data_IF_844463215434
#
_entry.id   IF_844463215434
#
_cell.length_a   1.000
_cell.length_b   1.000
_cell.length_c   1.000
_cell.angle_alpha   90.00
_cell.angle_beta   90.00
_cell.angle_gamma   90.00
#
_symmetry.space_group_name_H-M   'P 1'
#
loop_
_entity.id
_entity.type
_entity.pdbx_description
1 polymer ?
#
# COMPACT_ATOMS: atom_id res chain seq x y z
N UNK A 1 -3.98 -11.99 -14.14
CA UNK A 1 -2.90 -12.73 -13.65
C UNK A 1 -2.37 -13.50 -14.66
N UNK A 2 -0.85 -13.26 -14.36
CA UNK A 2 0.44 -13.98 -15.50
C UNK A 2 0.65 -15.18 -14.87
N UNK A 3 0.94 -16.21 -15.53
CA UNK A 3 1.82 -17.43 -15.23
C UNK A 3 3.52 -17.49 -16.25
N UNK A 4 4.22 -16.88 -15.51
CA UNK A 4 5.42 -17.15 -16.14
C UNK A 4 5.86 -18.47 -16.19
N UNK A 5 7.00 -18.70 -16.55
CA UNK A 5 7.50 -19.81 -17.04
C UNK A 5 8.09 -20.51 -15.99
N UNK A 6 8.34 -21.41 -15.48
CA UNK A 6 8.37 -22.66 -14.64
C UNK A 6 6.71 -22.75 -13.67
N UNK A 7 6.04 -22.27 -13.99
CA UNK A 7 4.76 -22.30 -13.30
C UNK A 7 4.41 -20.78 -12.30
N UNK A 8 5.26 -19.49 -12.21
CA UNK A 8 5.66 -19.00 -11.04
C UNK A 8 4.35 -18.08 -11.30
N UNK A 9 3.36 -17.62 -10.47
CA UNK A 9 2.56 -16.94 -10.42
C UNK A 9 2.72 -15.33 -10.66
N UNK A 10 2.23 -14.77 -11.17
CA UNK A 10 1.96 -13.17 -10.79
C UNK A 10 1.10 -12.24 -11.30
N UNK A 11 1.02 -11.17 -9.99
CA UNK A 11 -0.48 -10.26 -10.49
C UNK A 11 0.07 -9.45 -11.09
N UNK A 12 -0.62 -8.83 -12.59
CA UNK A 12 -0.45 -7.62 -13.74
C UNK A 12 -1.34 -6.44 -13.10
N UNK A 13 -0.91 -5.32 -12.66
CA UNK A 13 -1.42 -4.11 -12.56
C UNK A 13 -1.23 -3.18 -13.49
N UNK A 14 -1.87 -3.02 -14.36
CA UNK A 14 -1.58 -1.93 -15.74
C UNK A 14 -1.61 -0.89 -14.88
N UNK A 15 -0.74 -0.03 -16.19
CA UNK A 15 -0.96 1.75 -15.50
C UNK A 15 -2.03 2.20 -16.04
N UNK A 16 -2.78 2.77 -14.91
CA UNK A 16 -3.94 3.55 -15.55
C UNK A 16 -4.04 4.69 -15.45
N UNK A 17 -3.05 5.27 -14.67
CA UNK A 17 -2.73 7.16 -15.03
C UNK A 17 -1.29 7.45 -15.44
N UNK A 18 -1.62 8.73 -15.51
CA UNK A 18 0.45 9.18 -16.06
C UNK A 18 0.96 9.72 -14.19
N UNK A 19 2.33 9.33 -14.40
CA UNK A 19 2.97 10.44 -13.31
C UNK A 19 2.29 11.22 -12.42
N UNK A 20 2.07 12.08 -13.10
CA UNK A 20 1.72 13.74 -12.28
C UNK A 20 0.24 13.71 -12.25
N UNK A 21 -0.59 12.52 -12.51
CA UNK A 21 -2.17 12.84 -12.06
C UNK A 21 -2.45 13.03 -10.56
N UNK A 22 -3.17 13.80 -10.32
CA UNK A 22 -3.71 14.26 -8.86
C UNK A 22 -4.92 13.66 -8.99
N UNK A 23 -5.26 12.59 -7.61
CA UNK A 23 -6.25 12.19 -7.83
C UNK A 23 -6.81 12.86 -6.74
N UNK A 24 -8.22 13.90 -7.11
CA UNK A 24 -9.07 14.18 -5.96
C UNK A 24 -10.07 13.94 -5.43
N UNK A 25 -11.11 14.20 -4.35
CA UNK A 25 -11.93 13.99 -3.55
C UNK A 25 -11.40 13.06 -2.54
N UNK A 26 -12.47 11.68 -1.97
CA UNK A 26 -11.94 10.84 -0.72
C UNK A 26 -10.90 10.29 -1.31
N UNK A 27 -10.12 9.82 -0.08
CA UNK A 27 -8.39 9.73 -0.29
C UNK A 27 -8.57 7.78 -1.19
N UNK A 28 -9.44 7.16 -0.73
CA UNK A 28 -9.65 5.82 -1.88
C UNK A 28 -10.25 5.86 -3.32
N UNK A 29 -10.93 7.07 -3.80
CA UNK A 29 -10.84 7.34 -5.16
C UNK A 29 -9.51 6.81 -5.83
N UNK A 30 -10.43 6.68 -7.12
CA UNK A 30 -9.57 6.16 -8.11
C UNK A 30 -9.19 4.97 -8.22
N UNK A 31 -8.34 4.43 -9.54
CA UNK A 31 -7.90 3.01 -9.49
C UNK A 31 -6.55 2.69 -8.96
N UNK A 32 -6.33 1.78 -8.92
CA UNK A 32 -5.52 1.29 -8.94
C UNK A 32 -4.16 1.44 -9.40
N UNK A 33 -3.07 2.47 -9.04
CA UNK A 33 -1.98 2.84 -9.62
C UNK A 33 -0.80 1.81 -9.28
N UNK A 34 0.16 1.41 -10.39
CA UNK A 34 1.14 0.47 -10.31
C UNK A 34 1.98 1.00 -9.86
N UNK A 35 2.67 1.88 -9.87
CA UNK A 35 3.71 2.99 -9.91
C UNK A 35 3.30 2.77 -8.04
N UNK A 36 2.36 2.56 -7.53
CA UNK A 36 2.36 2.51 -6.06
C UNK A 36 2.53 1.11 -5.57
N UNK A 37 2.48 0.67 -6.20
CA UNK A 37 2.85 -0.79 -5.71
C UNK A 37 4.11 -1.62 -5.85
N UNK A 38 4.92 -0.52 -6.85
CA UNK A 38 6.37 -1.05 -6.74
C UNK A 38 6.63 -0.08 -5.56
N UNK A 39 6.49 1.51 -5.32
CA UNK A 39 7.06 2.20 -4.40
C UNK A 39 7.13 1.56 -2.91
N UNK A 40 5.84 1.00 -2.46
CA UNK A 40 5.02 -0.01 -1.48
C UNK A 40 6.10 -0.93 -1.26
N UNK A 41 6.42 -1.48 -2.26
CA UNK A 41 7.50 -2.91 -2.04
C UNK A 41 8.68 -2.20 -1.48
N UNK A 42 9.74 -1.45 -2.12
CA UNK A 42 10.56 -0.41 -1.71
C UNK A 42 10.67 -0.02 -0.35
N UNK A 43 9.17 0.85 -0.26
CA UNK A 43 9.15 1.83 1.18
C UNK A 43 9.19 0.45 2.14
N UNK A 44 8.88 -0.63 2.21
CA UNK A 44 8.13 -1.62 2.89
C UNK A 44 9.95 -2.15 3.72
N UNK A 45 10.54 -2.31 2.29
CA UNK A 45 11.87 -2.71 2.82
C UNK A 45 13.15 -1.90 3.34
N UNK A 46 12.56 -0.25 2.71
CA UNK A 46 13.18 0.62 3.71
C UNK A 46 12.79 0.87 4.78
N UNK A 47 11.43 0.65 5.56
CA UNK A 47 11.15 0.51 6.71
C UNK A 47 11.60 -0.53 7.50
N UNK A 48 12.45 -1.48 6.79
CA UNK A 48 12.76 -2.94 7.66
C UNK A 48 11.24 -3.89 7.89
N UNK A 49 10.25 -3.83 7.39
CA UNK A 49 8.85 -4.39 7.78
C UNK A 49 9.02 -5.61 6.98
N UNK A 50 9.35 -5.73 5.49
CA UNK A 50 9.45 -6.57 4.63
C UNK A 50 7.82 -7.30 4.57
N UNK A 51 6.69 -6.96 4.34
CA UNK A 51 5.32 -7.32 4.62
C UNK A 51 4.64 -7.15 3.28
N UNK A 52 5.51 -6.27 2.33
CA UNK A 52 5.03 -6.32 0.89
C UNK A 52 5.42 -7.01 -0.41
N UNK A 53 4.95 -8.21 -0.96
CA UNK A 53 5.06 -9.35 -1.71
C UNK A 53 6.55 -8.32 -2.92
N UNK A 54 7.00 -8.56 -3.29
CA UNK A 54 8.15 -8.54 -4.77
C UNK A 54 7.07 -7.86 -5.60
N UNK A 55 7.11 -6.36 -6.15
CA UNK A 55 6.74 -5.90 -7.40
C UNK A 55 7.58 -5.33 -8.03
N UNK A 56 7.72 -5.54 -9.52
CA UNK A 56 8.82 -4.70 -10.45
C UNK A 56 8.03 -4.36 -10.90
N UNK A 57 8.59 -2.74 -11.83
CA UNK A 57 7.86 -2.26 -13.77
C UNK A 57 8.23 -3.79 -14.58
N UNK A 58 7.04 -3.28 -15.34
CA UNK A 58 6.93 -4.48 -16.76
C UNK A 58 6.01 -3.55 -17.44
N UNK A 59 7.07 -3.78 -18.78
CA UNK A 59 6.53 -3.47 -20.19
C UNK A 59 6.66 -4.84 -20.72
N UNK A 60 4.56 -4.79 -21.02
CA UNK A 60 3.80 -6.51 -21.78
C UNK A 60 3.65 -5.68 -23.31
N UNK A 61 3.98 -6.64 -23.73
CA UNK A 61 3.43 -6.73 -25.68
C UNK A 61 2.01 -7.55 -25.56
N UNK A 62 0.73 -6.63 -25.42
CA UNK A 62 -0.61 -6.86 -25.21
C UNK A 62 -1.00 -7.69 -26.34
N UNK A 63 -0.61 -8.03 -27.60
CA UNK A 63 -0.69 -9.22 -28.80
C UNK A 63 0.49 -10.42 -28.74
N UNK A 64 1.66 -10.10 -28.30
CA UNK A 64 2.64 -11.10 -28.21
C UNK A 64 2.35 -12.11 -27.09
N UNK A 65 2.11 -11.38 -25.98
CA UNK A 65 2.89 -11.84 -24.28
C UNK A 65 1.32 -12.15 -23.56
N UNK A 66 0.43 -11.16 -24.04
CA UNK A 66 -1.29 -10.92 -23.81
C UNK A 66 -2.01 -11.67 -24.14
N UNK A 67 -2.17 -11.58 -25.48
CA UNK A 67 -3.61 -12.00 -26.31
C UNK A 67 -3.19 -13.19 -26.95
N UNK A 68 -2.08 -13.56 -27.29
CA UNK A 68 -2.21 -15.32 -27.69
C UNK A 68 -1.94 -16.03 -26.70
N UNK A 69 -1.84 -15.76 -25.09
CA UNK A 69 -1.55 -16.45 -24.21
C UNK A 69 -3.14 -16.42 -23.35
N UNK A 70 -4.19 -15.50 -24.14
CA UNK A 70 -5.13 -15.28 -23.05
C UNK A 70 -6.08 -16.46 -22.81
N UNK A 71 -7.22 -16.05 -21.71
CA UNK A 71 -8.24 -16.78 -21.43
C UNK A 71 -9.56 -16.31 -22.57
N UNK A 72 -10.25 -17.20 -22.74
CA UNK A 72 -11.11 -17.03 -23.58
C UNK A 72 -12.30 -15.52 -23.26
N UNK A 73 -12.00 -15.26 -22.01
CA UNK A 73 -12.77 -14.35 -21.28
C UNK A 73 -12.37 -13.35 -21.28
N UNK A 74 -10.85 -12.87 -21.38
CA UNK A 74 -9.89 -11.79 -21.73
C UNK A 74 -9.87 -11.91 -22.57
N UNK A 75 -9.46 -12.37 -23.40
CA UNK A 75 -9.13 -12.23 -25.17
C UNK A 75 -10.47 -11.53 -25.80
N UNK A 76 -12.01 -11.92 -24.99
CA UNK A 76 -13.47 -11.20 -25.97
C UNK A 76 -13.35 -9.24 -25.38
N UNK A 77 -12.44 -9.24 -24.15
CA UNK A 77 -12.17 -7.81 -24.06
C UNK A 77 -11.19 -7.26 -24.75
N UNK A 78 -10.71 -7.22 -25.34
CA UNK A 78 -9.09 -6.61 -26.01
C UNK A 78 -9.45 -6.64 -27.39
N UNK A 79 -9.14 -5.23 -27.85
CA UNK A 79 -9.69 -4.66 -29.24
C UNK A 79 -8.14 -3.54 -29.20
N UNK A 80 -8.76 -3.25 -31.22
CA UNK A 80 -7.75 -2.63 -31.41
C UNK A 80 -8.29 -0.74 -31.58
N UNK A 81 -8.13 0.31 -31.15
CA UNK A 81 -8.41 1.58 -30.96
C UNK A 81 -7.33 2.49 -31.47
N UNK A 82 -7.74 2.70 -32.64
CA UNK A 82 -6.25 3.33 -34.22
C UNK A 82 -4.97 2.41 -33.90
N UNK A 83 -4.24 3.35 -33.23
CA UNK A 83 -2.83 1.94 -33.78
C UNK A 83 -2.51 1.65 -32.19
N UNK A 84 -3.55 1.45 -30.83
CA UNK A 84 -3.64 1.42 -29.93
C UNK A 84 -3.82 0.09 -29.55
N UNK A 85 -3.11 -0.93 -29.12
CA UNK A 85 -3.84 -2.35 -28.60
C UNK A 85 -5.01 -1.63 -26.92
N UNK A 86 -5.86 -2.04 -26.95
CA UNK A 86 -6.78 -2.10 -25.65
C UNK A 86 -7.54 -3.18 -24.72
N UNK A 87 -7.82 -3.04 -23.62
CA UNK A 87 -8.43 -3.99 -22.87
C UNK A 87 -9.33 -3.39 -21.78
N UNK A 88 -10.28 -3.72 -21.68
CA UNK A 88 -11.31 -3.78 -20.15
C UNK A 88 -11.29 -4.64 -19.33
N UNK A 89 -10.95 -5.66 -19.73
CA UNK A 89 -10.74 -7.17 -18.59
C UNK A 89 -12.49 -7.15 -18.23
N UNK A 90 -12.50 -8.60 -17.23
CA UNK A 90 -14.01 -8.69 -16.74
C UNK A 90 -13.55 -8.52 -14.89
N UNK A 91 -14.12 -7.85 -14.59
CA UNK A 91 -14.28 -7.41 -13.28
C UNK A 91 -15.17 -6.61 -12.73
N UNK A 92 -15.49 -6.32 -11.50
CA UNK A 92 -16.96 -5.92 -11.09
C UNK A 92 -17.72 -3.92 -11.23
N UNK A 93 -16.08 -3.88 -12.20
CA UNK A 93 -16.04 -2.06 -12.11
C UNK A 93 -15.20 -2.61 -13.51
N UNK A 94 -15.22 -3.45 -14.63
CA UNK A 94 -14.71 -3.14 -15.78
C UNK A 94 -16.07 -3.22 -16.65
N UNK A 95 -15.57 -1.77 -17.72
CA UNK A 95 -16.28 -1.99 -18.80
C UNK A 95 -15.53 -1.26 -20.41
N UNK A 96 -16.11 -1.48 -21.32
CA UNK A 96 -15.97 -1.24 -22.59
C UNK A 96 -15.73 0.77 -22.70
N UNK A 97 -16.18 1.02 -21.62
CA UNK A 97 -16.48 2.90 -21.50
C UNK A 97 -15.12 3.32 -20.73
N UNK A 98 -14.02 2.17 -20.38
CA UNK A 98 -12.97 2.91 -19.56
C UNK A 98 -12.19 1.56 -19.42
N UNK A 99 -11.61 1.47 -20.99
CA UNK A 99 -10.41 0.48 -21.00
C UNK A 99 -8.71 0.84 -20.53
N UNK A 100 -7.87 0.12 -20.30
CA UNK A 100 -6.47 0.18 -20.05
C UNK A 100 -6.28 0.63 -21.71
N UNK A 101 -5.44 1.07 -22.29
CA UNK A 101 -4.96 1.10 -23.87
C UNK A 101 -2.81 0.88 -23.82
N UNK A 102 -2.26 0.36 -24.18
CA UNK A 102 -1.27 0.21 -24.15
C UNK A 102 -0.67 1.27 -25.63
N UNK A 103 0.53 1.88 -25.69
CA UNK A 103 1.48 3.13 -25.86
C UNK A 103 1.89 1.73 -27.60
N UNK A 104 0.78 1.82 -28.85
CA UNK A 104 0.71 1.10 -29.06
C UNK A 104 0.53 -0.71 -29.37
N UNK A 105 1.25 -1.79 -29.16
CA UNK A 105 0.91 -3.05 -28.22
C UNK A 105 1.61 -2.58 -27.07
N UNK A 106 2.26 -1.70 -26.48
CA UNK A 106 3.00 -1.69 -25.50
C UNK A 106 2.41 -1.34 -24.18
N UNK A 107 2.01 -2.26 -22.77
CA UNK A 107 1.52 -2.04 -21.71
C UNK A 107 2.42 -2.07 -20.44
N UNK A 108 2.31 -0.68 -19.84
CA UNK A 108 3.25 -0.83 -18.61
C UNK A 108 2.62 -1.28 -17.42
N UNK A 109 3.15 -2.00 -16.73
CA UNK A 109 2.67 -1.69 -15.06
C UNK A 109 3.30 -2.65 -14.30
N UNK A 110 3.08 -2.83 -12.58
CA UNK A 110 3.41 -3.75 -11.74
C UNK A 110 3.37 -5.38 -11.98
N UNK A 111 4.20 -5.91 -12.18
CA UNK A 111 4.83 -7.69 -12.15
C UNK A 111 4.58 -7.63 -10.97
N UNK A 112 3.90 -8.37 -9.70
CA UNK A 112 3.39 -8.61 -8.66
C UNK A 112 4.14 -10.07 -8.24
N UNK A 113 4.57 -10.36 -7.41
CA UNK A 113 4.70 -12.13 -7.46
C UNK A 113 3.66 -12.62 -6.77
N UNK A 114 3.27 -13.29 -6.75
CA UNK A 114 2.10 -14.52 -6.28
C UNK A 114 2.83 -14.87 -4.77
N UNK A 115 1.90 -14.54 -4.18
CA UNK A 115 2.47 -15.65 -2.18
C UNK A 115 2.53 -16.90 -2.87
N UNK A 116 3.69 -17.81 -1.98
CA UNK A 116 3.34 -19.20 -1.88
C UNK A 116 2.05 -19.97 -1.88
N UNK A 117 2.30 -21.05 -2.29
CA UNK A 117 1.03 -21.35 -2.35
C UNK A 117 0.26 -22.41 -1.14
N UNK A 118 1.40 -22.85 -0.51
CA UNK A 118 1.15 -23.16 0.72
C UNK A 118 1.00 -22.23 1.85
N UNK A 119 1.20 -20.98 1.49
CA UNK A 119 0.52 -19.75 2.61
C UNK A 119 -0.97 -19.56 2.83
N UNK A 120 -1.72 -20.06 3.67
CA UNK A 120 -2.87 -19.78 3.49
C UNK A 120 -3.22 -18.41 4.69
N UNK A 121 -3.74 -17.77 3.61
CA UNK A 121 -4.46 -16.57 4.21
C UNK A 121 -5.16 -16.30 5.20
N UNK A 122 -5.85 -15.59 6.27
CA UNK A 122 -6.77 -15.48 7.01
C UNK A 122 -6.96 -13.63 7.00
N UNK A 123 -8.11 -13.01 6.37
CA UNK A 123 -8.36 -12.03 5.58
C UNK A 123 -9.20 -11.67 7.37
N UNK A 124 -9.04 -9.96 7.48
CA UNK A 124 -9.33 -9.33 8.79
C UNK A 124 -9.98 -8.21 8.54
N UNK A 125 -10.72 -7.90 9.37
CA UNK A 125 -11.71 -6.87 8.94
C UNK A 125 -10.78 -5.79 9.85
N UNK A 126 -10.16 -4.54 9.24
CA UNK A 126 -9.86 -3.28 10.00
C UNK A 126 -10.13 -2.44 10.57
N UNK A 127 -9.88 -2.42 12.26
CA UNK A 127 -11.06 -2.16 13.46
C UNK A 127 -10.73 -0.33 12.70
N UNK A 128 -9.81 0.16 12.14
CA UNK A 128 -9.98 1.50 11.75
C UNK A 128 -10.29 1.72 10.30
N UNK A 129 -11.44 1.31 10.04
CA UNK A 129 -11.70 1.05 8.40
C UNK A 129 -12.65 1.76 8.39
N UNK A 130 -12.81 2.96 6.82
CA UNK A 130 -14.22 3.72 6.86
C UNK A 130 -15.42 2.61 6.38
N UNK A 131 -16.48 4.13 6.45
CA UNK A 131 -17.58 3.65 5.93
C UNK A 131 -17.99 3.64 4.78
N UNK A 132 -17.05 4.35 4.05
CA UNK A 132 -17.27 4.65 2.27
C UNK A 132 -18.96 5.13 2.30
N UNK A 133 -19.15 5.91 3.10
CA UNK A 133 -20.57 6.22 2.78
C UNK A 133 -20.32 7.91 2.87
N UNK A 134 -20.69 8.93 2.76
CA UNK A 134 -20.31 10.46 2.53
C UNK A 134 -21.05 10.21 4.18
N UNK A 135 -22.79 10.27 3.64
CA UNK A 135 -22.94 10.64 5.10
C UNK A 135 -23.27 9.97 6.03
N UNK A 136 -22.04 9.02 6.51
CA UNK A 136 -21.91 7.81 7.64
C UNK A 136 -19.96 8.19 7.91
N UNK A 137 -20.48 8.47 9.50
CA UNK A 137 -18.67 8.36 10.10
C UNK A 137 -18.79 7.29 10.86
N UNK A 138 -17.26 6.30 10.86
CA UNK A 138 -17.28 5.43 11.42
C UNK A 138 -17.17 5.80 13.33
N UNK A 139 -17.06 4.57 13.74
CA UNK A 139 -17.14 4.80 15.43
C UNK A 139 -15.78 5.36 15.77
N UNK A 140 -14.73 4.90 14.87
CA UNK A 140 -13.11 5.63 15.77
C UNK A 140 -13.29 6.73 14.61
N UNK A 141 -14.23 7.37 14.25
CA UNK A 141 -14.38 8.58 14.01
C UNK A 141 -14.46 10.02 14.70
N UNK A 142 -15.84 8.96 15.90
CA UNK A 142 -16.01 9.75 16.85
C UNK A 142 -15.92 9.67 18.17
N UNK A 143 -15.41 8.23 18.31
CA UNK A 143 -15.26 7.88 19.77
C UNK A 143 -13.97 8.31 20.32
N UNK A 144 -13.33 9.20 21.01
CA UNK A 144 -12.04 9.66 21.69
C UNK A 144 -11.43 8.17 22.26
N UNK A 145 -12.14 7.70 22.90
CA UNK A 145 -11.66 6.28 23.95
C UNK A 145 -11.53 5.03 22.96
N UNK A 146 -12.21 4.68 21.34
CA UNK A 146 -12.38 3.73 20.82
C UNK A 146 -10.84 2.97 21.19
N UNK A 147 -9.71 3.56 20.76
CA UNK A 147 -8.71 2.27 20.87
C UNK A 147 -8.60 1.36 22.47
N UNK A 148 -9.21 2.00 23.26
CA UNK A 148 -9.18 1.62 23.99
C UNK A 148 -10.20 0.42 24.79
N UNK A 149 -11.63 0.49 23.45
CA UNK A 149 -11.96 -0.68 23.37
C UNK A 149 -11.68 -1.88 22.39
N UNK A 150 -10.90 -1.23 21.30
CA UNK A 150 -9.96 -1.97 20.87
C UNK A 150 -9.32 -2.82 21.38
N UNK A 151 -8.27 -2.41 22.16
CA UNK A 151 -7.52 -3.18 23.41
C UNK A 151 -8.23 -3.88 24.11
N UNK A 152 -9.32 -4.04 24.62
CA UNK A 152 -9.90 -5.25 25.30
C UNK A 152 -10.60 -6.21 24.79
N UNK A 153 -10.24 -6.84 23.41
CA UNK A 153 -10.51 -7.95 22.55
C UNK A 153 -9.13 -8.80 22.53
N UNK A 154 -9.53 -9.98 22.78
CA UNK A 154 -8.00 -10.82 22.54
C UNK A 154 -7.48 -10.68 21.48
N UNK A 155 -7.95 -10.54 20.28
CA UNK A 155 -6.90 -10.27 19.52
C UNK A 155 -6.02 -9.38 19.11
N UNK A 156 -6.42 -7.88 19.74
CA UNK A 156 -5.72 -6.31 20.02
C UNK A 156 -5.31 -6.27 21.28
N UNK A 157 -5.45 -7.01 21.93
CA UNK A 157 -4.71 -7.36 23.57
C UNK A 157 -3.06 -6.93 23.14
N UNK A 158 -2.80 -6.25 23.88
CA UNK A 158 -1.20 -5.51 23.74
C UNK A 158 -0.66 -6.98 24.20
N UNK A 159 -1.41 -7.41 25.59
CA UNK A 159 -0.02 -8.63 26.29
C UNK A 159 -0.67 -9.65 25.41
N UNK A 160 -1.62 -10.09 25.24
CA UNK A 160 -1.80 -11.72 24.11
C UNK A 160 -1.41 -11.51 22.67
N UNK A 161 -1.40 -9.91 22.26
CA UNK A 161 -1.07 -10.46 20.57
C UNK A 161 -0.39 -8.84 20.02
N UNK A 162 0.96 -9.34 19.38
CA UNK A 162 1.61 -8.22 18.50
C UNK A 162 0.70 -7.33 17.61
N UNK A 163 -0.64 -7.82 17.53
CA UNK A 163 -1.24 -7.82 16.29
C UNK A 163 -1.46 -5.76 16.49
N UNK A 164 -1.95 -5.26 17.09
CA UNK A 164 -2.21 -3.63 17.31
C UNK A 164 -1.28 -3.09 17.20
N UNK A 165 -0.09 -3.76 17.49
CA UNK A 165 1.26 -2.68 17.30
C UNK A 165 1.75 -3.10 15.61
N UNK A 166 1.22 -4.28 15.02
CA UNK A 166 1.63 -4.45 13.47
C UNK A 166 0.11 -3.77 12.57
N UNK A 167 -0.66 -3.62 13.48
CA UNK A 167 -1.59 -2.35 12.66
C UNK A 167 -1.17 -0.62 13.14
N UNK A 168 -0.25 -0.60 13.94
CA UNK A 168 0.53 0.83 13.65
C UNK A 168 1.37 0.97 13.13
N UNK A 169 2.24 -0.30 12.92
CA UNK A 169 3.27 -0.32 11.82
C UNK A 169 2.42 0.27 9.92
N UNK A 170 1.59 -0.75 10.06
CA UNK A 170 0.56 -0.34 8.54
C UNK A 170 0.15 0.68 8.08
N UNK A 171 -0.49 1.18 9.71
CA UNK A 171 -1.11 2.84 9.40
C UNK A 171 0.14 3.57 9.18
N UNK A 172 1.39 3.60 9.85
CA UNK A 172 2.19 4.87 9.69
C UNK A 172 3.05 4.26 8.15
N UNK A 173 3.10 3.14 7.31
CA UNK A 173 3.72 2.51 6.07
C UNK A 173 2.33 3.53 5.12
N UNK A 174 0.73 3.32 5.48
CA UNK A 174 -0.31 3.90 4.69
C UNK A 174 -0.02 4.94 4.48
N UNK A 175 0.17 5.76 5.73
CA UNK A 175 -0.19 7.70 5.92
C UNK A 175 1.52 7.89 5.38
N UNK A 176 2.58 6.94 4.51
CA UNK A 176 3.51 8.07 4.24
C UNK A 176 3.17 7.70 3.23
N UNK A 177 2.50 6.83 2.95
CA UNK A 177 2.42 6.14 0.75
C UNK A 177 0.68 6.73 0.84
N UNK A 178 -0.11 8.24 1.35
CA UNK A 178 -1.84 8.18 1.62
C UNK A 178 -2.11 7.41 0.79
N UNK A 179 -2.24 5.53 1.75
CA UNK A 179 -3.47 4.88 1.33
C UNK A 179 -4.51 4.77 2.41
N UNK A 180 -5.61 5.43 2.20
CA UNK A 180 -7.26 5.88 3.10
C UNK A 180 -7.75 4.72 2.73
N UNK A 181 -6.82 3.28 1.90
CA UNK A 181 -8.26 2.46 1.73
C UNK A 181 -8.13 0.75 2.33
N UNK A 182 -7.31 1.22 3.18
CA UNK A 182 -7.11 -0.27 3.93
C UNK A 182 -8.01 -0.58 4.99
N UNK A 183 -9.22 -0.98 4.03
CA UNK A 183 -10.26 -1.72 5.27
C UNK A 183 -10.21 -3.33 5.93
N UNK A 184 -9.22 -4.15 4.86
CA UNK A 184 -8.77 -5.31 5.48
C UNK A 184 -7.62 -5.19 5.65
N UNK A 185 -7.31 -5.99 6.35
CA UNK A 185 -5.78 -7.02 6.17
C UNK A 185 -5.62 -8.16 6.74
N UNK A 186 -4.39 -8.99 6.12
CA UNK A 186 -3.99 -10.00 6.16
C UNK A 186 -2.81 -10.81 7.10
N UNK A 187 -3.32 -11.77 7.38
CA UNK A 187 -2.02 -12.90 8.16
C UNK A 187 -2.24 -13.84 6.97
N UNK A 188 -0.56 -14.75 7.31
CA UNK A 188 -0.41 -15.97 7.25
C UNK A 188 -1.09 -17.08 8.40
N UNK A 189 -1.79 -18.02 8.18
CA UNK A 189 -2.63 -19.04 9.10
C UNK A 189 -1.53 -19.97 9.89
N UNK A 190 -0.77 -19.90 9.13
CA UNK A 190 0.54 -21.31 9.77
C UNK A 190 1.40 -20.72 10.66
N UNK A 191 1.67 -19.71 10.64
CA UNK A 191 2.77 -18.98 11.27
C UNK A 191 2.42 -18.97 12.67
N UNK A 192 2.73 -20.17 13.31
CA UNK A 192 2.60 -19.66 15.32
C UNK A 192 2.59 -19.02 16.15
N UNK A 193 3.40 -18.00 15.88
CA UNK A 193 4.12 -17.33 16.78
C UNK A 193 4.00 -15.53 16.09
N UNK A 194 3.08 -14.96 16.41
CA UNK A 194 2.45 -13.82 16.42
C UNK A 194 2.44 -13.08 14.38
N UNK A 195 1.56 -14.03 13.91
CA UNK A 195 2.08 -13.61 12.29
C UNK A 195 1.58 -12.69 12.01
N UNK A 196 2.44 -11.57 11.49
CA UNK A 196 2.87 -9.96 10.54
C UNK A 196 1.42 -10.03 9.52
N UNK A 197 0.90 -8.84 9.76
CA UNK A 197 0.26 -7.85 9.12
C UNK A 197 1.21 -7.88 7.36
N UNK A 198 0.52 -8.52 6.53
CA UNK A 198 0.67 -8.67 5.42
C UNK A 198 0.64 -6.91 4.98
N UNK A 199 0.83 -6.41 3.69
CA UNK A 199 1.19 -5.37 3.59
C UNK A 199 0.87 -5.43 1.74
N UNK A 200 -0.63 -6.43 1.40
CA UNK A 200 -0.86 -6.45 -0.05
C UNK A 200 -1.84 -5.74 -0.32
N UNK A 201 -1.84 -5.10 -1.44
CA UNK A 201 -2.94 -4.18 -2.49
C UNK A 201 -2.72 -2.56 -2.20
N UNK A 202 -1.42 -2.08 -2.44
CA UNK A 202 -0.74 -0.99 -2.08
C UNK A 202 -1.47 0.16 -3.12
N UNK A 203 -1.98 0.03 -4.66
CA UNK A 203 -2.20 0.72 -5.83
C UNK A 203 -3.63 1.75 -5.68
N UNK A 204 -4.02 2.06 -3.85
CA UNK A 204 -4.50 2.93 -3.75
C UNK A 204 -3.77 4.41 -3.17
N UNK A 205 -2.80 4.11 -3.14
CA UNK A 205 -1.73 5.19 -2.57
C UNK A 205 -1.07 6.20 -3.58
N UNK A 206 -0.11 7.21 -3.27
CA UNK A 206 0.04 8.16 -4.39
C UNK A 206 -0.97 8.96 -5.04
N UNK A 207 -1.84 9.30 -4.30
CA UNK A 207 -2.85 9.92 -5.51
C UNK A 207 -2.93 11.33 -5.32
N UNK A 208 -2.09 11.70 -4.04
CA UNK A 208 -2.33 13.56 -4.48
C UNK A 208 -1.24 14.39 -3.28
N UNK A 209 0.14 14.64 -3.76
CA UNK A 209 1.17 14.94 -2.81
C UNK A 209 0.97 16.26 -2.26
N UNK A 210 -0.59 16.88 -2.35
CA UNK A 210 -0.53 17.88 -1.52
C UNK A 210 -1.57 17.83 -0.18
N UNK A 211 -2.19 16.79 -0.07
CA UNK A 211 -2.35 16.61 0.89
C UNK A 211 -1.94 15.42 1.82
N UNK A 212 -2.27 15.38 3.20
CA UNK A 212 -2.00 14.60 3.96
C UNK A 212 -2.90 14.12 5.08
N UNK A 213 -3.69 12.95 4.51
CA UNK A 213 -4.85 12.37 5.39
C UNK A 213 -4.57 11.91 6.31
N UNK A 214 -4.46 12.83 7.02
CA UNK A 214 -4.09 12.67 9.13
C UNK A 214 -5.05 11.59 9.76
N UNK A 215 -6.00 11.17 9.46
CA UNK A 215 -6.72 10.38 9.67
C UNK A 215 -6.39 8.93 9.45
N UNK A 216 -5.40 8.68 8.47
CA UNK A 216 -4.68 7.54 8.72
C UNK A 216 -3.99 6.92 9.55
N UNK A 217 -3.47 8.10 10.33
CA UNK A 217 -2.64 7.46 11.53
C UNK A 217 -3.48 7.91 12.76
N UNK A 218 -5.12 7.32 12.60
CA UNK A 218 -5.71 6.97 14.00
C UNK A 218 -4.94 6.04 14.72
N UNK A 219 -4.66 4.45 14.37
CA UNK A 219 -4.29 3.66 14.99
C UNK A 219 -3.01 4.01 15.98
N UNK A 220 -2.01 5.21 15.40
CA UNK A 220 -1.18 6.09 16.33
C UNK A 220 -1.00 6.38 17.18
N UNK A 221 -2.33 7.82 16.89
CA UNK A 221 -2.26 9.01 17.49
C UNK A 221 -3.61 8.59 18.52
N UNK A 222 -4.61 7.11 18.30
CA UNK A 222 -5.67 7.11 19.41
C UNK A 222 -5.09 5.69 20.33
N UNK A 223 -4.10 5.09 19.74
CA UNK A 223 -3.62 3.97 20.66
C UNK A 223 -2.23 4.36 21.81
N UNK A 224 -1.63 5.36 20.98
CA UNK A 224 -0.51 6.31 21.47
C UNK A 224 0.54 5.18 21.47
N UNK A 225 1.02 4.26 20.94
CA UNK A 225 2.16 2.90 21.02
C UNK A 225 2.63 3.10 19.61
N UNK A 226 3.71 2.75 19.44
CA UNK A 226 4.85 2.25 18.69
C UNK A 226 5.74 1.41 18.42
N UNK A 227 6.06 0.44 17.93
CA UNK A 227 7.09 -0.76 18.06
C UNK A 227 8.51 -0.29 18.21
N UNK A 228 9.45 -0.02 18.98
CA UNK A 228 10.54 0.72 18.94
C UNK A 228 11.44 0.32 17.72
N UNK A 229 11.91 -0.74 17.03
CA UNK A 229 12.59 -1.29 15.87
C UNK A 229 11.97 -0.09 15.01
N UNK A 230 10.37 0.12 14.70
CA UNK A 230 10.12 1.11 13.75
C UNK A 230 10.26 2.55 14.17
N UNK A 231 10.17 3.39 15.36
CA UNK A 231 10.67 4.39 16.17
C UNK A 231 11.97 4.64 15.37
N UNK A 232 12.89 3.59 15.88
CA UNK A 232 14.25 3.89 15.58
C UNK A 232 14.46 3.31 13.98
N UNK A 233 14.04 2.84 13.29
CA UNK A 233 13.98 3.13 11.61
C UNK A 233 13.40 4.40 11.06
N UNK A 234 12.33 4.81 11.29
CA UNK A 234 11.75 6.20 11.32
C UNK A 234 13.19 7.23 11.43
N UNK A 235 13.97 7.18 12.64
CA UNK A 235 14.92 8.52 12.69
C UNK A 235 16.14 8.14 11.81
N UNK A 236 16.26 6.70 11.29
CA UNK A 236 17.40 6.67 10.95
C UNK A 236 17.27 7.09 9.30
N UNK A 237 16.03 7.83 8.64
CA UNK A 237 15.29 7.75 7.57
C UNK A 237 15.13 9.57 7.88
N UNK A 238 15.12 10.23 8.94
CA UNK A 238 15.17 11.46 9.07
C UNK A 238 15.99 12.93 7.92
N UNK A 239 15.56 13.98 7.96
CA UNK A 239 16.45 14.57 6.85
C UNK A 239 16.40 14.50 5.86
N UNK A 240 15.64 14.07 5.35
CA UNK A 240 15.40 13.78 3.82
C UNK A 240 16.12 12.79 3.32
N UNK A 241 16.88 11.64 4.07
CA UNK A 241 17.10 10.23 3.94
C UNK A 241 16.07 9.08 3.54
N UNK A 242 14.77 9.66 3.71
CA UNK A 242 13.32 8.79 3.01
C UNK A 242 13.60 9.11 1.59
N UNK A 243 13.04 10.38 1.37
CA UNK A 243 12.77 10.70 -0.17
C UNK A 243 14.21 10.32 -1.03
N UNK A 244 15.65 10.82 -0.48
CA UNK A 244 16.15 10.20 -1.12
C UNK A 244 16.65 9.05 -1.47
N UNK A 245 16.86 8.14 -0.66
CA UNK A 245 16.95 6.46 -0.56
C UNK A 245 15.87 6.31 -1.44
N UNK A 246 14.45 6.55 -1.19
CA UNK A 246 13.31 6.12 -2.19
C UNK A 246 13.12 6.34 -3.81
N UNK A 247 14.51 7.59 -4.08
CA UNK A 247 14.87 7.82 -5.14
C UNK A 247 15.67 7.26 -5.66
N UNK A 248 16.57 6.82 -5.09
CA UNK A 248 17.46 5.99 -6.04
C UNK A 248 17.20 4.63 -6.35
N UNK A 249 16.00 3.98 -5.24
CA UNK A 249 15.34 2.45 -6.03
C UNK A 249 14.12 2.98 -6.56
N UNK A 250 13.99 3.77 -6.93
CA UNK A 250 13.07 3.99 -7.53
C UNK A 250 13.70 4.09 -9.60
N UNK A 251 14.39 4.98 -9.36
CA UNK A 251 15.40 5.04 -10.54
C UNK A 251 16.10 3.93 -11.15
N UNK A 252 16.47 3.43 -9.83
CA UNK A 252 17.40 1.80 -9.81
C UNK A 252 15.81 0.90 -10.99
N UNK A 253 15.22 0.42 -10.14
CA UNK A 253 13.73 0.01 -10.79
C UNK A 253 13.39 0.78 -12.72
N UNK A 254 13.00 2.04 -12.73
CA UNK A 254 12.80 2.76 -14.04
C UNK A 254 13.77 2.22 -15.15
N UNK A 255 15.22 2.49 -14.50
CA UNK A 255 16.23 1.83 -15.34
C UNK A 255 16.49 0.92 -16.07
N UNK A 256 16.15 -0.47 -14.79
CA UNK A 256 16.12 -1.58 -15.46
C UNK A 256 14.65 -1.87 -16.33
N UNK A 257 13.72 -1.18 -15.79
CA UNK A 257 12.19 -1.37 -17.16
C UNK A 257 11.92 -0.70 -18.06
N UNK A 258 13.28 0.29 -18.08
CA UNK A 258 13.30 1.59 -19.13
C UNK A 258 11.97 2.13 -19.23
N UNK A 259 11.59 2.59 -17.84
CA UNK A 259 10.19 3.07 -17.65
C UNK A 259 10.40 4.54 -17.18
N UNK A 260 9.58 5.65 -17.48
CA UNK A 260 9.66 6.89 -16.78
C UNK A 260 10.00 6.41 -15.45
N UNK A 261 10.35 7.34 -14.24
CA UNK A 261 10.72 7.30 -12.67
C UNK A 261 9.38 6.95 -11.83
N UNK A 262 9.21 6.63 -11.45
CA UNK A 262 7.91 5.46 -10.24
C UNK A 262 7.60 6.40 -9.56
N UNK A 263 7.97 7.35 -9.11
CA UNK A 263 7.35 8.36 -8.03
C UNK A 263 8.14 9.85 -8.57
N UNK A 264 7.02 10.60 -8.20
CA UNK A 264 7.70 12.29 -8.43
C UNK A 264 8.18 12.84 -7.64
N UNK A 265 8.78 14.20 -7.14
CA UNK A 265 9.10 15.02 -6.80
C UNK A 265 8.27 15.11 -5.23
N UNK A 266 6.93 15.78 -6.06
CA UNK A 266 6.40 16.50 -5.07
C UNK A 266 5.86 15.11 -3.91
N UNK A 267 5.14 13.71 -4.35
CA UNK A 267 5.32 12.95 -4.05
C UNK A 267 6.37 12.31 -2.41
N UNK A 268 7.84 12.55 -3.29
CA UNK A 268 8.60 12.09 -2.17
C UNK A 268 9.12 13.40 -1.53
N UNK A 269 8.70 14.79 -1.49
CA UNK A 269 8.74 15.83 -0.61
C UNK A 269 7.44 15.18 0.06
N UNK A 270 6.41 14.81 -0.12
CA UNK A 270 5.11 14.56 1.09
C UNK A 270 5.49 13.95 1.71
N UNK A 271 6.03 12.71 1.52
CA UNK A 271 6.82 11.44 2.18
C UNK A 271 7.83 12.11 3.07
N UNK A 272 8.74 12.92 3.15
CA UNK A 272 9.23 13.53 3.98
C UNK A 272 8.72 14.50 5.09
N UNK A 273 7.15 15.20 4.63
CA UNK A 273 6.31 16.26 5.55
C UNK A 273 5.48 15.84 6.36
N UNK A 274 5.03 13.99 5.50
CA UNK A 274 4.46 12.99 6.47
C UNK A 274 5.13 12.60 7.46
N UNK A 275 6.76 12.14 7.38
CA UNK A 275 7.54 11.41 8.11
C UNK A 275 7.43 12.55 9.55
N UNK A 276 7.94 14.07 9.31
CA UNK A 276 7.89 15.02 10.28
C UNK A 276 6.30 14.33 10.91
N UNK A 277 5.31 14.33 10.39
CA UNK A 277 3.66 14.55 11.06
C UNK A 277 3.82 13.34 11.67
N UNK A 278 4.57 12.45 11.66
CA UNK A 278 4.18 11.40 12.63
C UNK A 278 5.40 11.11 13.93
N UNK A 279 6.45 12.27 13.41
CA UNK A 279 7.37 12.48 14.68
C UNK A 279 6.18 13.21 15.85
N UNK A 280 5.44 14.76 15.04
CA UNK A 280 5.25 15.10 15.78
C UNK A 280 4.05 14.50 16.58
N UNK A 281 2.93 13.45 16.48
CA UNK A 281 2.56 12.33 16.48
C UNK A 281 3.06 11.81 18.26
N UNK A 282 3.92 10.99 17.70
CA UNK A 282 5.08 10.62 18.68
C UNK A 282 5.25 11.33 19.68
N UNK A 283 5.58 12.45 19.78
CA UNK A 283 6.16 13.68 20.42
C UNK A 283 4.63 13.86 21.52
N UNK A 284 3.53 14.01 20.37
CA UNK A 284 2.77 14.39 21.45
C UNK A 284 2.18 13.12 22.65
N UNK A 285 2.06 11.57 22.16
CA UNK A 285 2.01 10.43 22.62
C UNK A 285 2.92 10.47 24.08
N UNK A 286 4.38 11.33 23.74
CA UNK A 286 5.05 10.98 24.78
C UNK A 286 4.97 11.97 25.80
N UNK A 287 4.45 13.02 25.38
CA UNK A 287 3.98 14.26 26.47
C UNK A 287 2.89 13.97 27.39
N UNK A 288 2.16 13.07 26.72
CA UNK A 288 0.77 12.97 27.26
C UNK A 288 1.05 11.20 28.18
N UNK A 289 2.11 10.59 28.30
CA UNK A 289 2.53 9.92 28.75
C UNK A 289 3.78 10.00 30.06
N UNK A 290 3.28 9.04 31.36
CA UNK A 290 3.94 9.56 32.46
C UNK A 290 5.89 9.30 31.58
N UNK A 291 5.64 7.50 31.37
CA UNK A 291 6.71 6.64 30.77
C UNK A 291 6.85 6.63 29.35
N UNK A 292 7.81 6.72 28.77
CA UNK A 292 8.32 7.25 26.97
C UNK A 292 8.24 5.20 26.88
N UNK A 293 8.37 4.26 27.83
CA UNK A 293 8.10 3.13 27.75
C UNK A 293 6.86 2.57 27.53
N UNK A 294 5.54 3.54 27.46
CA UNK A 294 4.22 3.35 27.32
C UNK A 294 3.97 3.69 25.76
N UNK A 295 4.67 3.78 25.39
CA UNK A 295 4.93 4.86 24.55
C UNK A 295 5.32 3.89 22.80
N UNK A 296 6.59 3.56 22.90
CA UNK A 296 8.07 3.39 22.35
C UNK A 296 8.01 2.02 22.68
N UNK A 297 7.46 0.64 22.45
CA UNK A 297 7.04 -0.44 23.06
C UNK A 297 8.64 -1.60 22.27
N UNK A 298 9.32 -2.03 23.16
CA UNK A 298 10.20 -3.07 23.22
C UNK A 298 9.80 -4.27 23.10
N UNK A 299 8.71 -4.82 22.35
CA UNK A 299 8.45 -6.03 22.23
C UNK A 299 9.75 -6.72 20.99
N UNK A 300 10.09 -8.07 21.86
CA UNK A 300 10.93 -9.15 20.56
C UNK A 300 9.72 -10.33 20.25
#
# INVERSE_FOLDING_TARGET
>A
MLTLEHGIRALFKPQWYSRDSVIRGPVYYGKDRHNAEIVAFHLSSLLGLRRVPLAVARKVNLRTEIRSNATPQLYSTMYQEGNNSCLYGICSYCSPADPVCGTGEILEGALILWLPSHFKLSKHRHPWQRTYKLDKLAMWETDFNYCKKVKKTKTYAPHLSSRLLGLVDTAIFDFLMDNGDRHHYEIIQNDLHNPAVLLIDNGKSLGNPDVDHFDILAPLYQCCMIHKTTWNRLKLLSGGSLSSSLRKFSEYESNMANVPPLITEAHLNAMDRRLLTIYAVVEYCLKQNKYASNVILDHR
#
